data_IF_356439357633
#
_entry.id   IF_356439357633
#
_cell.length_a   1.000
_cell.length_b   1.000
_cell.length_c   1.000
_cell.angle_alpha   90.00
_cell.angle_beta   90.00
_cell.angle_gamma   90.00
#
_symmetry.space_group_name_H-M   'P 1'
#
loop_
_entity.id
_entity.type
_entity.pdbx_description
1 polymer ?
#
# COMPACT_ATOMS: atom_id res chain seq x y z
N UNK A 1 72.95 48.41 24.73
CA UNK A 1 72.08 48.43 24.95
C UNK A 1 70.98 48.87 24.29
N UNK A 2 70.09 47.88 22.95
CA UNK A 2 70.60 46.36 23.58
C UNK A 2 69.54 46.16 22.19
N UNK A 3 69.84 44.88 21.75
CA UNK A 3 69.30 43.92 20.89
C UNK A 3 68.64 43.83 19.59
N UNK A 4 69.06 43.08 18.44
CA UNK A 4 68.43 42.40 17.54
C UNK A 4 67.17 41.46 17.62
N UNK A 5 66.22 41.52 16.68
CA UNK A 5 66.13 40.76 15.91
C UNK A 5 64.79 41.17 14.75
N UNK A 6 64.48 40.45 13.67
CA UNK A 6 63.64 40.24 13.41
C UNK A 6 62.71 39.64 11.86
N UNK A 7 62.85 39.47 10.87
CA UNK A 7 62.47 38.80 9.57
C UNK A 7 60.96 39.67 9.25
N UNK A 8 61.15 40.24 8.21
CA UNK A 8 59.47 40.00 7.15
C UNK A 8 59.81 40.96 6.07
N UNK A 9 60.43 40.57 5.20
CA UNK A 9 60.55 41.36 3.98
C UNK A 9 59.87 40.04 2.77
N UNK A 10 58.20 40.06 2.80
CA UNK A 10 58.09 38.97 2.11
C UNK A 10 58.72 38.97 0.73
N UNK A 11 59.39 38.25 0.08
CA UNK A 11 59.37 37.68 -1.21
C UNK A 11 58.60 36.47 -1.77
N UNK A 12 57.48 36.93 -1.50
CA UNK A 12 56.35 35.71 -2.41
C UNK A 12 56.49 35.86 -3.48
N UNK A 13 56.54 35.27 -5.17
CA UNK A 13 55.85 35.96 -6.29
C UNK A 13 54.53 34.94 -5.70
N UNK A 14 53.95 36.00 -6.16
CA UNK A 14 52.23 35.47 -6.50
C UNK A 14 51.96 34.38 -7.08
N UNK A 15 51.83 32.85 -6.55
CA UNK A 15 51.21 32.30 -7.91
C UNK A 15 49.84 32.30 -8.37
N UNK A 16 49.91 33.27 -9.37
CA UNK A 16 48.01 33.00 -10.07
C UNK A 16 48.22 32.02 -10.52
N UNK A 17 47.47 31.23 -10.06
CA UNK A 17 46.57 29.73 -10.33
C UNK A 17 44.84 30.69 -10.50
N UNK A 18 44.71 31.23 -11.36
CA UNK A 18 43.49 30.57 -12.17
C UNK A 18 42.02 30.53 -11.21
N UNK A 19 41.41 31.29 -10.82
CA UNK A 19 40.42 30.70 -9.98
C UNK A 19 39.53 30.08 -11.11
N UNK A 20 38.53 29.34 -10.36
CA UNK A 20 37.67 28.48 -11.49
C UNK A 20 36.53 28.80 -11.40
N UNK A 21 35.89 29.17 -12.05
CA UNK A 21 34.82 30.06 -12.51
C UNK A 21 33.73 29.40 -12.12
N UNK A 22 33.22 28.89 -10.82
CA UNK A 22 32.14 28.64 -10.00
C UNK A 22 30.57 28.79 -11.09
N UNK A 23 30.23 29.64 -12.02
CA UNK A 23 29.08 30.12 -12.56
C UNK A 23 28.55 29.16 -13.60
N UNK A 24 29.58 27.70 -13.93
CA UNK A 24 29.11 27.01 -14.72
C UNK A 24 28.51 25.96 -13.92
N UNK A 25 28.65 25.80 -12.33
CA UNK A 25 28.24 24.58 -11.85
C UNK A 25 26.59 24.73 -11.24
N UNK A 26 26.35 25.79 -10.74
CA UNK A 26 24.98 26.31 -10.70
C UNK A 26 23.79 26.02 -11.82
N UNK A 27 24.29 26.28 -12.85
CA UNK A 27 23.62 26.23 -13.97
C UNK A 27 23.22 24.97 -14.42
N UNK A 28 24.38 23.84 -13.91
CA UNK A 28 23.86 22.29 -14.83
C UNK A 28 23.20 21.85 -13.53
N UNK A 29 22.79 22.24 -12.09
CA UNK A 29 22.73 21.63 -10.71
C UNK A 29 20.88 22.03 -11.30
N UNK A 30 20.61 23.03 -11.91
CA UNK A 30 19.41 23.66 -11.99
C UNK A 30 18.91 22.56 -13.63
N UNK A 31 19.59 22.84 -14.59
CA UNK A 31 19.42 21.97 -15.51
C UNK A 31 19.27 20.41 -15.36
N UNK A 32 19.43 19.63 -14.66
CA UNK A 32 19.33 17.97 -13.66
C UNK A 32 18.19 18.48 -13.04
N UNK A 33 18.01 19.42 -11.98
CA UNK A 33 16.81 19.24 -11.60
C UNK A 33 15.50 19.65 -12.46
N UNK A 34 15.72 20.25 -13.62
CA UNK A 34 14.83 20.45 -14.53
C UNK A 34 14.56 19.01 -14.85
N UNK A 35 15.18 18.30 -15.76
CA UNK A 35 15.38 17.62 -16.57
C UNK A 35 14.96 16.13 -15.37
N UNK A 36 14.99 15.97 -14.08
CA UNK A 36 14.55 15.11 -13.10
C UNK A 36 13.26 15.31 -13.08
N UNK A 37 12.64 16.79 -12.73
CA UNK A 37 11.32 16.92 -12.20
C UNK A 37 10.56 16.34 -13.85
N UNK A 38 11.17 16.78 -14.91
CA UNK A 38 10.20 16.20 -16.48
C UNK A 38 10.40 14.76 -16.65
N UNK A 39 11.56 13.85 -16.22
CA UNK A 39 11.47 12.87 -16.26
C UNK A 39 10.46 11.99 -14.75
N UNK A 40 10.09 12.86 -14.01
CA UNK A 40 9.11 12.55 -13.27
C UNK A 40 7.90 12.43 -13.39
N UNK A 41 7.45 13.89 -13.99
CA UNK A 41 5.80 13.69 -14.75
C UNK A 41 5.85 13.30 -15.60
N UNK A 42 6.93 12.52 -16.88
CA UNK A 42 6.21 11.72 -17.92
C UNK A 42 6.19 10.44 -17.22
N UNK A 43 6.84 9.91 -15.91
CA UNK A 43 6.15 8.25 -15.05
C UNK A 43 4.99 8.73 -14.70
N UNK A 44 4.59 9.98 -14.15
CA UNK A 44 3.13 9.80 -13.29
C UNK A 44 2.57 9.71 -14.37
N UNK A 45 2.51 10.62 -15.73
CA UNK A 45 1.79 10.62 -16.80
C UNK A 45 1.04 9.07 -17.51
N UNK A 46 2.48 8.65 -17.89
CA UNK A 46 2.58 7.37 -17.84
C UNK A 46 1.64 6.09 -17.32
N UNK A 47 1.93 6.43 -15.70
CA UNK A 47 1.37 5.85 -14.74
C UNK A 47 -0.17 5.95 -14.67
N UNK A 48 -0.46 7.08 -14.66
CA UNK A 48 -2.25 7.64 -15.47
C UNK A 48 -2.63 6.68 -16.88
N UNK A 49 -1.91 6.64 -17.88
CA UNK A 49 -1.85 6.24 -18.76
C UNK A 49 -2.45 4.51 -18.79
N UNK A 50 -1.62 3.98 -18.44
CA UNK A 50 -2.36 2.34 -17.54
C UNK A 50 -3.01 2.07 -16.74
N UNK A 51 -3.33 3.18 -16.12
CA UNK A 51 -4.17 3.07 -15.30
C UNK A 51 -5.97 3.12 -15.99
N UNK A 52 -6.04 4.44 -16.95
CA UNK A 52 -7.40 4.83 -17.64
C UNK A 52 -6.85 3.45 -19.07
N UNK A 53 -6.16 2.41 -19.65
CA UNK A 53 -6.39 1.51 -19.86
C UNK A 53 -7.02 0.51 -19.38
N UNK A 54 -6.64 -0.27 -18.41
CA UNK A 54 -7.13 -0.88 -17.68
C UNK A 54 -8.48 -0.54 -17.22
N UNK A 55 -9.10 0.80 -16.99
CA UNK A 55 -10.41 1.04 -17.19
C UNK A 55 -11.14 1.16 -18.25
N UNK A 56 -10.65 1.15 -19.59
CA UNK A 56 -11.10 0.83 -20.82
C UNK A 56 -11.62 -0.38 -21.17
N UNK A 57 -11.21 -1.36 -20.19
CA UNK A 57 -11.41 -2.92 -21.01
C UNK A 57 -12.57 -3.30 -20.15
N UNK A 58 -13.35 -2.59 -19.40
CA UNK A 58 -14.07 -3.24 -18.33
C UNK A 58 -15.69 -2.79 -19.36
N UNK A 59 -15.63 -1.99 -20.07
CA UNK A 59 -17.07 -2.08 -20.50
C UNK A 59 -17.75 -3.13 -21.56
N UNK A 60 -17.11 -3.96 -21.90
CA UNK A 60 -17.74 -5.38 -22.69
C UNK A 60 -17.23 -6.52 -22.25
N UNK A 61 -17.61 -6.77 -21.08
CA UNK A 61 -17.76 -8.58 -20.26
C UNK A 61 -18.80 -8.50 -19.35
N UNK A 62 -20.23 -8.89 -19.90
CA UNK A 62 -21.00 -9.12 -19.28
C UNK A 62 -21.06 -10.90 -19.26
N UNK A 63 -20.42 -11.25 -18.00
CA UNK A 63 -20.47 -12.37 -17.55
C UNK A 63 -18.58 -12.15 -16.97
N UNK A 64 -19.36 -12.46 -15.17
CA UNK A 64 -18.61 -13.29 -14.19
C UNK A 64 -17.00 -13.26 -14.36
N UNK A 65 -16.76 -12.16 -13.73
CA UNK A 65 -15.09 -12.31 -13.72
C UNK A 65 -14.85 -11.63 -12.53
N UNK A 66 -14.36 -11.92 -11.59
CA UNK A 66 -14.49 -11.76 -10.12
C UNK A 66 -13.10 -10.58 -10.56
N UNK A 67 -13.23 -9.30 -9.99
CA UNK A 67 -11.94 -8.56 -9.32
C UNK A 67 -11.81 -9.12 -8.32
N UNK A 68 -10.68 -10.03 -8.17
CA UNK A 68 -9.95 -10.64 -7.15
C UNK A 68 -9.32 -9.37 -6.12
N UNK A 69 -10.65 -9.10 -5.38
CA UNK A 69 -10.84 -8.36 -4.33
C UNK A 69 -9.91 -9.79 -3.70
N UNK A 70 -8.67 -9.29 -3.36
CA UNK A 70 -7.78 -10.66 -2.59
C UNK A 70 -8.72 -9.94 -0.76
N UNK A 71 -9.38 -10.70 -0.80
CA UNK A 71 -10.66 -11.37 0.16
C UNK A 71 -9.68 -12.46 0.64
N UNK A 72 -9.08 -11.80 1.72
CA UNK A 72 -8.11 -12.97 2.86
C UNK A 72 -9.07 -12.89 3.81
N UNK A 73 -9.44 -14.04 4.04
CA UNK A 73 -10.09 -15.02 4.99
C UNK A 73 -9.40 -15.03 6.32
N UNK A 74 -10.00 -13.71 7.02
CA UNK A 74 -9.07 -14.22 9.02
C UNK A 74 -8.83 -15.41 9.37
N UNK A 75 -8.21 -15.46 10.16
CA UNK A 75 -8.65 -16.36 11.29
C UNK A 75 -9.85 -16.17 12.07
N UNK A 76 -10.85 -16.70 11.78
CA UNK A 76 -12.33 -16.70 12.48
C UNK A 76 -12.33 -17.48 13.73
N UNK A 77 -11.36 -18.97 13.90
CA UNK A 77 -11.14 -19.44 15.09
C UNK A 77 -11.79 -18.36 16.56
N UNK A 78 -11.82 -17.70 16.43
CA UNK A 78 -12.02 -16.94 17.94
C UNK A 78 -12.71 -15.82 17.66
N UNK A 79 -13.33 -15.21 16.88
CA UNK A 79 -14.23 -14.12 16.16
C UNK A 79 -15.61 -15.11 16.13
N UNK A 80 -16.29 -16.29 15.85
CA UNK A 80 -17.04 -16.87 15.50
C UNK A 80 -17.38 -18.22 16.48
N UNK A 81 -18.48 -18.26 17.13
CA UNK A 81 -18.65 -19.13 18.03
C UNK A 81 -19.52 -20.52 17.28
N UNK A 82 -19.18 -21.43 17.61
CA UNK A 82 -19.51 -23.05 17.14
C UNK A 82 -21.10 -23.05 17.69
N UNK A 83 -21.98 -23.42 16.60
CA UNK A 83 -23.71 -23.60 16.95
C UNK A 83 -23.56 -25.05 16.73
N UNK A 84 -24.28 -25.35 18.05
CA UNK A 84 -24.83 -26.69 17.91
C UNK A 84 -26.26 -26.91 17.46
N UNK A 85 -27.06 -25.90 17.64
CA UNK A 85 -28.52 -26.45 17.38
C UNK A 85 -29.43 -26.43 18.35
N UNK A 86 -28.71 -26.87 19.29
CA UNK A 86 -29.45 -26.93 20.58
C UNK A 86 -29.96 -25.70 21.60
N UNK A 87 -29.01 -24.77 21.37
CA UNK A 87 -29.55 -23.47 21.51
C UNK A 87 -31.27 -22.95 21.49
N UNK A 88 -31.85 -21.83 22.73
CA UNK A 88 -32.58 -21.58 21.96
C UNK A 88 -33.14 -20.10 21.15
N UNK A 89 -33.62 -19.69 20.39
CA UNK A 89 -33.95 -18.77 18.96
C UNK A 89 -33.30 -17.40 19.36
N UNK A 90 -33.27 -17.03 20.89
CA UNK A 90 -32.08 -15.60 20.60
C UNK A 90 -30.61 -16.11 20.82
N UNK A 91 -30.16 -17.27 20.94
CA UNK A 91 -28.84 -17.28 21.00
C UNK A 91 -28.70 -17.63 19.15
N UNK A 92 -29.22 -18.37 18.54
CA UNK A 92 -29.40 -18.43 17.09
C UNK A 92 -29.06 -16.89 16.16
N UNK A 93 -29.95 -16.14 16.67
CA UNK A 93 -29.97 -14.43 16.47
C UNK A 93 -28.91 -14.09 16.43
N UNK A 94 -28.14 -14.34 17.87
CA UNK A 94 -26.94 -13.34 17.91
C UNK A 94 -26.10 -14.34 17.31
N UNK A 95 -25.76 -15.49 17.09
CA UNK A 95 -24.75 -15.89 16.01
C UNK A 95 -25.00 -15.57 14.89
N UNK A 96 -26.30 -15.61 14.16
CA UNK A 96 -26.57 -15.05 12.90
C UNK A 96 -26.12 -13.73 12.43
N UNK A 97 -26.22 -12.74 13.96
CA UNK A 97 -25.93 -11.57 13.42
C UNK A 97 -23.84 -11.21 13.67
N UNK A 98 -23.42 -11.85 14.24
CA UNK A 98 -22.24 -12.23 14.59
C UNK A 98 -21.44 -12.50 13.24
N UNK A 99 -21.71 -13.70 12.12
CA UNK A 99 -21.51 -13.94 11.43
C UNK A 99 -21.62 -12.55 10.38
N UNK A 100 -22.97 -12.01 10.03
CA UNK A 100 -23.03 -11.03 9.05
C UNK A 100 -22.37 -9.82 8.91
N UNK A 101 -22.42 -9.45 10.19
CA UNK A 101 -21.27 -8.49 10.89
C UNK A 101 -20.03 -8.32 10.44
N UNK A 102 -19.35 -10.02 10.55
CA UNK A 102 -18.08 -10.27 10.55
C UNK A 102 -18.00 -9.89 8.44
N UNK A 103 -18.81 -10.99 8.05
CA UNK A 103 -18.88 -10.65 6.50
C UNK A 103 -18.91 -9.72 5.75
N UNK A 104 -19.78 -8.36 6.69
CA UNK A 104 -19.93 -6.79 6.85
C UNK A 104 -18.57 -5.93 7.01
N UNK A 105 -18.40 -6.35 7.65
CA UNK A 105 -17.23 -5.83 8.21
C UNK A 105 -15.48 -6.39 7.45
N UNK A 106 -15.40 -7.23 6.64
CA UNK A 106 -14.58 -7.68 5.74
C UNK A 106 -15.00 -8.19 4.74
N UNK A 107 -16.59 -7.28 3.72
CA UNK A 107 -16.91 -7.65 2.98
C UNK A 107 -16.83 -8.68 1.83
N UNK A 108 -17.55 -9.63 2.69
CA UNK A 108 -16.94 -11.17 1.96
C UNK A 108 -18.26 -10.90 1.31
N UNK A 109 -17.77 -11.83 0.23
CA UNK A 109 -19.19 -12.66 -0.89
C UNK A 109 -19.49 -13.11 0.24
N UNK A 110 -20.72 -13.17 -0.43
CA UNK A 110 -22.15 -14.56 0.06
C UNK A 110 -21.77 -15.95 0.40
N UNK A 111 -20.62 -16.46 -0.64
CA UNK A 111 -20.08 -17.24 -0.94
C UNK A 111 -19.46 -17.99 0.33
N UNK A 112 -18.53 -17.23 0.99
CA UNK A 112 -17.55 -17.26 1.67
C UNK A 112 -18.66 -16.98 3.37
N UNK A 113 -19.72 -15.91 3.25
CA UNK A 113 -20.00 -16.28 4.40
C UNK A 113 -21.27 -17.39 4.96
N UNK A 114 -21.98 -17.87 3.48
CA UNK A 114 -22.01 -18.97 3.48
C UNK A 114 -21.31 -20.71 4.37
N UNK A 115 -20.28 -20.29 3.44
CA UNK A 115 -19.56 -21.71 3.71
C UNK A 115 -18.90 -21.29 5.16
N UNK A 116 -18.64 -20.26 5.69
CA UNK A 116 -18.23 -20.08 7.84
C UNK A 116 -19.71 -19.98 7.97
N UNK A 117 -20.54 -20.21 8.04
CA UNK A 117 -21.71 -20.32 8.74
C UNK A 117 -21.83 -21.64 8.46
N UNK A 118 -21.92 -22.90 7.52
CA UNK A 118 -21.72 -23.77 7.15
C UNK A 118 -20.43 -24.81 8.36
N UNK A 119 -19.17 -24.10 8.01
CA UNK A 119 -18.27 -24.27 8.95
C UNK A 119 -18.24 -24.64 10.19
N UNK A 120 -19.03 -23.61 10.90
CA UNK A 120 -19.19 -23.04 12.42
C UNK A 120 -20.29 -23.82 12.91
N UNK A 121 -21.19 -24.75 11.77
CA UNK A 121 -21.92 -25.55 12.29
C UNK A 121 -21.62 -26.78 13.21
N UNK A 122 -22.06 -27.26 14.02
CA UNK A 122 -21.55 -28.82 15.16
C UNK A 122 -22.99 -29.37 15.13
N UNK A 123 -22.87 -30.50 15.39
CA UNK A 123 -23.73 -31.36 16.29
C UNK A 123 -25.45 -31.61 15.20
N UNK A 124 -26.22 -31.70 16.04
CA UNK A 124 -27.46 -31.15 15.55
C UNK A 124 -27.23 -30.30 14.71
N UNK A 125 -27.40 -29.30 14.29
CA UNK A 125 -27.31 -28.55 13.24
C UNK A 125 -26.70 -29.03 11.82
N UNK A 126 -25.36 -29.68 12.16
CA UNK A 126 -24.80 -30.13 11.57
C UNK A 126 -25.47 -30.53 10.45
N UNK A 127 -25.97 -31.93 10.92
CA UNK A 127 -26.84 -33.02 10.72
C UNK A 127 -28.08 -32.32 9.74
N UNK A 128 -28.95 -31.55 10.65
CA UNK A 128 -30.22 -30.89 9.97
C UNK A 128 -29.57 -30.40 8.38
N UNK A 129 -28.55 -29.70 8.29
CA UNK A 129 -28.17 -28.86 7.05
C UNK A 129 -27.76 -30.25 6.17
N UNK A 130 -27.59 -31.32 6.36
CA UNK A 130 -26.70 -32.30 5.65
C UNK A 130 -27.91 -33.66 5.42
N UNK A 131 -28.96 -33.57 6.01
CA UNK A 131 -29.67 -34.45 5.98
C UNK A 131 -30.76 -34.04 5.27
#
# INVERSE_FOLDING_TARGET
MDAVTQDDFERFTQDNAGEPNTNTHSSNQYADAIQALIAQNEKMLEMLQISQQNQQQTVRVNSNQDIKNLNIMPDLSKTIDKFAGEMGPAVATTWLQQIESTSLLHSWPDAFTYETARSNLESAAKYWLSG
#
